data_IF_843654452295
#
_entry.id   IF_843654452295
#
_cell.length_a   1.000
_cell.length_b   1.000
_cell.length_c   1.000
_cell.angle_alpha   90.00
_cell.angle_beta   90.00
_cell.angle_gamma   90.00
#
_symmetry.space_group_name_H-M   'P 1'
#
loop_
_entity.id
_entity.type
_entity.pdbx_description
1 polymer ?
#
# COMPACT_ATOMS: atom_id res chain seq x y z
N UNK A 1 24.32 38.48 -40.09
CA UNK A 1 23.46 37.42 -39.97
C UNK A 1 24.18 36.56 -40.64
N UNK A 2 23.59 34.84 -40.22
CA UNK A 2 24.22 33.85 -40.04
C UNK A 2 25.25 33.66 -38.43
N UNK A 3 25.28 32.40 -37.76
CA UNK A 3 24.26 31.60 -37.91
C UNK A 3 25.14 29.92 -37.02
N UNK A 4 25.41 30.51 -35.58
CA UNK A 4 26.06 29.77 -35.17
C UNK A 4 24.97 28.66 -33.94
N UNK A 5 24.31 27.87 -35.02
CA UNK A 5 23.69 26.50 -34.41
C UNK A 5 23.89 25.29 -35.61
N UNK A 6 23.50 24.36 -34.91
CA UNK A 6 23.07 23.12 -35.75
C UNK A 6 24.23 22.16 -36.81
N UNK A 7 24.80 21.45 -36.44
CA UNK A 7 25.09 20.05 -37.06
C UNK A 7 25.34 19.51 -36.28
N UNK A 8 24.40 18.35 -36.02
CA UNK A 8 24.38 16.95 -35.37
C UNK A 8 24.63 15.94 -36.56
N UNK A 9 25.63 15.43 -36.60
CA UNK A 9 26.03 14.39 -37.99
C UNK A 9 26.36 13.29 -37.06
N UNK A 10 25.42 12.16 -37.36
CA UNK A 10 25.44 11.33 -37.56
C UNK A 10 26.85 10.27 -38.50
N UNK A 11 27.14 9.16 -38.22
CA UNK A 11 26.92 8.38 -37.43
C UNK A 11 28.21 7.29 -37.45
N UNK A 12 27.96 6.17 -36.38
CA UNK A 12 28.85 4.92 -36.56
C UNK A 12 30.36 4.28 -36.95
N UNK A 13 31.16 4.49 -36.27
CA UNK A 13 32.31 3.63 -36.80
C UNK A 13 31.99 2.45 -35.45
N UNK A 14 32.14 0.73 -35.77
CA UNK A 14 32.00 -0.64 -35.39
C UNK A 14 33.22 -1.20 -35.60
N UNK A 15 33.86 -1.32 -34.44
CA UNK A 15 34.47 -2.48 -34.52
C UNK A 15 35.57 -2.70 -32.36
N UNK A 16 35.61 -3.77 -32.67
CA UNK A 16 36.17 -4.45 -31.16
C UNK A 16 37.09 -3.72 -30.20
N UNK A 17 36.45 -3.24 -29.40
CA UNK A 17 37.32 -2.21 -28.39
C UNK A 17 37.22 -2.99 -27.00
N UNK A 18 37.78 -4.22 -26.52
CA UNK A 18 37.48 -4.76 -25.58
C UNK A 18 37.02 -4.62 -24.15
N UNK A 19 35.84 -4.59 -23.38
CA UNK A 19 35.42 -3.87 -22.58
C UNK A 19 35.91 -4.75 -21.53
N UNK A 20 37.17 -4.50 -20.79
CA UNK A 20 37.30 -4.17 -19.32
C UNK A 20 36.42 -3.66 -18.70
N UNK A 21 35.28 -4.58 -18.13
CA UNK A 21 34.33 -3.62 -16.84
C UNK A 21 35.84 -2.96 -16.08
N UNK A 22 36.11 -1.60 -15.77
CA UNK A 22 36.80 -0.88 -15.38
C UNK A 22 35.60 -1.10 -13.83
N UNK A 23 36.51 -1.92 -12.71
CA UNK A 23 35.77 -2.19 -11.37
C UNK A 23 36.50 -0.93 -10.91
N UNK A 24 36.53 0.06 -10.91
CA UNK A 24 36.04 1.78 -10.05
C UNK A 24 36.22 0.63 -8.52
N UNK A 25 37.20 1.25 -7.97
CA UNK A 25 37.68 0.76 -6.52
C UNK A 25 37.18 2.12 -5.69
N UNK A 26 35.71 2.18 -5.39
CA UNK A 26 35.72 3.30 -4.81
C UNK A 26 36.04 3.14 -3.33
N UNK A 27 36.55 4.61 -2.92
CA UNK A 27 37.33 4.64 -1.98
C UNK A 27 36.43 3.95 -0.72
N UNK A 28 36.70 2.95 -0.06
CA UNK A 28 36.45 2.68 1.33
C UNK A 28 35.02 3.77 2.36
N UNK A 29 35.54 5.25 2.36
CA UNK A 29 35.13 6.62 2.66
C UNK A 29 34.23 6.67 1.60
N UNK A 30 33.92 6.20 0.61
CA UNK A 30 32.75 6.78 -0.48
C UNK A 30 31.55 5.51 -0.06
N UNK A 31 32.45 4.16 0.05
CA UNK A 31 31.25 2.93 0.01
C UNK A 31 30.64 3.61 1.18
N UNK A 32 31.82 3.47 2.86
CA UNK A 32 30.75 3.61 3.94
C UNK A 32 29.95 5.09 3.93
N UNK A 33 29.96 6.08 3.42
CA UNK A 33 28.69 7.27 3.13
C UNK A 33 28.00 6.58 2.10
N UNK A 34 28.03 5.95 1.28
CA UNK A 34 26.87 5.47 0.75
C UNK A 34 25.83 4.56 1.26
N UNK A 35 26.73 3.59 1.67
CA UNK A 35 26.06 2.96 3.03
C UNK A 35 25.32 3.07 4.03
N UNK A 36 25.51 4.44 4.53
CA UNK A 36 25.50 5.52 5.51
C UNK A 36 24.12 6.02 5.29
N UNK A 37 24.38 6.58 4.30
CA UNK A 37 22.93 7.40 2.97
C UNK A 37 22.39 6.38 2.48
N UNK A 38 22.40 5.51 2.07
CA UNK A 38 21.28 4.32 2.22
C UNK A 38 20.58 3.98 3.56
N UNK A 39 21.06 3.45 4.77
CA UNK A 39 20.67 2.97 5.89
C UNK A 39 19.80 4.56 6.19
N UNK A 40 20.24 5.47 6.11
CA UNK A 40 19.19 6.91 6.59
C UNK A 40 18.60 6.93 5.59
N UNK A 41 18.41 6.81 4.43
CA UNK A 41 17.10 7.08 3.38
C UNK A 41 16.16 6.00 3.70
N UNK A 42 16.56 4.55 4.03
CA UNK A 42 15.47 3.64 4.15
C UNK A 42 14.78 3.61 5.82
N UNK A 43 15.60 4.67 6.70
CA UNK A 43 15.40 4.97 8.13
C UNK A 43 14.44 6.10 8.40
N UNK A 44 14.65 7.33 7.13
CA UNK A 44 13.92 8.34 7.04
C UNK A 44 12.71 8.19 6.63
N UNK A 45 12.31 6.96 5.56
CA UNK A 45 11.63 6.19 4.74
C UNK A 45 11.22 5.42 5.44
N UNK A 46 10.77 4.61 6.74
CA UNK A 46 10.33 4.47 7.52
C UNK A 46 10.13 5.38 8.41
N UNK A 47 10.18 5.83 9.16
CA UNK A 47 9.74 7.45 9.60
C UNK A 47 8.89 7.84 9.04
N UNK A 48 8.97 8.72 7.74
CA UNK A 48 7.96 9.16 7.04
C UNK A 48 6.86 8.30 6.71
N UNK A 49 7.16 6.67 6.41
CA UNK A 49 6.41 5.88 6.58
C UNK A 49 4.72 6.02 8.14
N UNK A 50 5.95 6.30 9.28
CA UNK A 50 5.36 6.20 10.09
C UNK A 50 4.45 7.63 10.87
N UNK A 51 4.91 8.60 10.12
CA UNK A 51 4.65 10.20 10.08
C UNK A 51 3.65 9.99 9.24
N UNK A 52 3.82 10.11 7.85
CA UNK A 52 3.11 10.54 7.03
C UNK A 52 1.82 9.14 6.37
N UNK A 53 2.63 8.21 6.69
CA UNK A 53 1.41 6.97 6.62
C UNK A 53 1.10 6.73 8.19
N UNK A 54 -0.36 7.75 8.65
CA UNK A 54 -1.66 7.07 8.26
C UNK A 54 -1.39 5.12 8.76
N UNK A 55 -1.81 4.84 10.01
CA UNK A 55 -1.20 3.56 10.54
C UNK A 55 -2.38 2.62 9.56
N UNK A 56 -1.44 1.37 9.20
CA UNK A 56 -1.93 0.31 8.16
C UNK A 56 -3.25 -0.43 9.03
N UNK A 57 -4.28 0.34 9.49
CA UNK A 57 -5.52 -0.58 9.84
C UNK A 57 -5.77 -1.67 9.28
N UNK A 58 -5.70 -3.15 10.00
CA UNK A 58 -6.25 -3.93 8.81
C UNK A 58 -7.15 -4.72 9.97
N UNK A 59 -8.01 -5.34 8.93
CA UNK A 59 -9.14 -6.53 9.53
C UNK A 59 -8.77 -8.36 9.15
N UNK A 60 -9.12 -9.62 10.25
CA UNK A 60 -8.91 -10.58 9.60
C UNK A 60 -10.22 -10.67 9.94
N UNK A 61 -10.64 -11.19 9.08
CA UNK A 61 -12.40 -12.06 8.69
C UNK A 61 -12.00 -13.44 8.46
N UNK A 62 -13.30 -14.19 8.15
CA UNK A 62 -13.58 -15.40 7.88
C UNK A 62 -13.83 -14.86 6.56
N UNK A 63 -13.57 -16.52 5.74
CA UNK A 63 -14.63 -16.42 3.75
C UNK A 63 -16.14 -16.16 4.02
N UNK A 64 -16.46 -16.64 4.82
CA UNK A 64 -17.93 -16.99 5.31
C UNK A 64 -18.85 -15.15 5.34
N UNK A 65 -17.29 -14.40 5.95
CA UNK A 65 -18.53 -13.04 5.96
C UNK A 65 -18.71 -12.25 5.36
N UNK A 66 -19.76 -11.68 5.21
CA UNK A 66 -20.57 -10.68 4.04
C UNK A 66 -19.42 -10.22 3.36
N UNK A 67 -18.69 -9.34 4.04
CA UNK A 67 -18.10 -8.12 3.54
C UNK A 67 -17.01 -8.99 3.11
N UNK A 68 -16.21 -10.05 3.31
CA UNK A 68 -15.48 -10.59 2.66
C UNK A 68 -15.99 -11.16 0.92
N UNK A 69 -16.93 -12.06 1.44
CA UNK A 69 -17.77 -12.17 -0.18
C UNK A 69 -17.82 -11.39 -0.79
N UNK A 70 -18.70 -10.00 -0.79
CA UNK A 70 -18.27 -8.87 -1.10
C UNK A 70 -17.18 -8.25 -1.52
N UNK A 71 -16.07 -8.10 -1.14
CA UNK A 71 -14.70 -7.82 -1.48
C UNK A 71 -14.31 -8.54 -2.22
N UNK A 72 -14.41 -10.48 -2.04
CA UNK A 72 -14.02 -10.71 -2.79
C UNK A 72 -14.73 -11.50 -4.93
N UNK A 73 -16.29 -10.85 -4.79
CA UNK A 73 -17.14 -10.13 -5.70
C UNK A 73 -16.75 -8.87 -6.57
N UNK A 74 -16.08 -7.82 -5.62
CA UNK A 74 -15.64 -6.73 -6.24
C UNK A 74 -14.27 -7.02 -6.84
N UNK A 75 -13.46 -7.63 -6.00
CA UNK A 75 -11.82 -7.90 -7.00
C UNK A 75 -12.34 -8.64 -8.30
N UNK A 76 -13.42 -9.61 -8.58
CA UNK A 76 -13.76 -10.43 -9.46
C UNK A 76 -14.49 -9.35 -10.83
N UNK A 77 -15.25 -8.77 -10.43
CA UNK A 77 -16.04 -7.78 -10.92
C UNK A 77 -15.18 -6.60 -11.85
N UNK A 78 -14.20 -6.10 -11.22
CA UNK A 78 -12.85 -5.82 -11.57
C UNK A 78 -12.34 -5.63 -12.54
N UNK A 79 -11.72 -7.21 -12.67
CA UNK A 79 -11.16 -7.84 -13.28
C UNK A 79 -11.82 -8.09 -14.77
N UNK A 80 -13.38 -8.47 -14.65
CA UNK A 80 -14.03 -8.55 -15.86
C UNK A 80 -14.11 -7.12 -16.28
N UNK A 81 -14.61 -5.93 -15.82
CA UNK A 81 -14.55 -4.93 -16.17
C UNK A 81 -13.53 -4.06 -16.94
N UNK A 82 -12.39 -4.89 -16.40
CA UNK A 82 -11.13 -4.55 -17.37
C UNK A 82 -10.89 -5.34 -18.73
N UNK A 83 -11.44 -6.25 -18.75
CA UNK A 83 -11.32 -6.99 -19.82
C UNK A 83 -12.12 -6.92 -21.20
N UNK A 84 -12.80 -6.28 -20.44
CA UNK A 84 -14.43 -5.21 -21.27
C UNK A 84 -13.98 -4.10 -21.63
N UNK A 85 -13.02 -3.10 -20.62
CA UNK A 85 -13.01 -1.55 -21.02
C UNK A 85 -11.70 -1.29 -21.62
N UNK A 86 -10.67 -1.89 -21.49
CA UNK A 86 -9.62 -1.65 -22.12
C UNK A 86 -8.49 -1.27 -20.67
N UNK A 87 -7.55 0.43 -20.90
CA UNK A 87 -6.47 0.25 -20.38
C UNK A 87 -7.19 1.52 -19.21
N UNK A 88 -8.45 2.17 -19.40
CA UNK A 88 -8.45 3.47 -17.96
C UNK A 88 -9.84 2.84 -17.43
N UNK A 89 -9.95 1.94 -16.53
CA UNK A 89 -10.76 1.69 -15.64
C UNK A 89 -9.80 1.97 -14.34
N UNK A 90 -10.31 2.61 -13.86
CA UNK A 90 -10.00 3.43 -12.34
C UNK A 90 -9.25 2.34 -11.54
N UNK A 91 -8.79 2.95 -10.14
CA UNK A 91 -8.06 2.21 -8.86
C UNK A 91 -8.39 1.54 -8.87
N UNK A 92 -8.19 -0.04 -8.26
CA UNK A 92 -8.94 -1.60 -8.10
C UNK A 92 -9.33 -1.14 -6.16
N UNK A 93 -8.64 0.00 -5.38
CA UNK A 93 -8.90 -0.31 -4.61
C UNK A 93 -10.02 0.64 -3.92
N UNK A 94 -10.68 1.43 -5.13
CA UNK A 94 -11.72 2.42 -4.41
C UNK A 94 -12.69 1.73 -4.66
N UNK A 95 -12.64 0.66 -5.59
CA UNK A 95 -13.90 0.00 -6.10
C UNK A 95 -13.77 -0.72 -5.08
N UNK A 96 -13.05 -1.34 -4.16
CA UNK A 96 -12.47 -2.72 -3.37
C UNK A 96 -12.90 -1.57 -1.86
N UNK A 97 -12.77 -0.56 -1.95
CA UNK A 97 -13.37 -0.14 -0.83
C UNK A 97 -14.83 0.61 -1.05
N UNK A 98 -15.72 1.02 -1.99
CA UNK A 98 -16.77 1.46 -2.44
C UNK A 98 -17.91 0.23 -1.82
N UNK A 99 -17.47 -1.08 -2.11
CA UNK A 99 -17.86 -2.28 -2.25
C UNK A 99 -17.91 -2.54 -0.60
N UNK A 100 -16.52 -2.60 -0.14
CA UNK A 100 -16.85 -3.05 1.48
C UNK A 100 -17.76 -1.68 2.31
N UNK A 101 -17.74 -0.53 2.25
CA UNK A 101 -18.36 0.30 2.58
C UNK A 101 -20.13 0.07 2.55
N UNK A 102 -20.28 -0.33 1.24
CA UNK A 102 -21.59 -0.46 0.88
C UNK A 102 -22.28 -1.60 1.75
N UNK A 103 -21.65 -2.90 2.02
CA UNK A 103 -21.72 -4.18 2.78
C UNK A 103 -21.47 -3.57 3.96
N UNK A 104 -20.47 -2.80 4.45
CA UNK A 104 -20.67 -2.58 5.82
C UNK A 104 -22.17 -1.59 6.12
N UNK A 105 -22.58 -0.80 5.35
CA UNK A 105 -23.96 -0.06 5.83
C UNK A 105 -25.32 -1.28 6.14
N UNK A 106 -24.91 -2.48 5.67
CA UNK A 106 -26.01 -3.80 5.62
C UNK A 106 -25.82 -4.78 6.79
N UNK A 107 -24.76 -4.34 7.68
CA UNK A 107 -24.36 -5.26 8.86
C UNK A 107 -25.35 -4.68 9.84
N UNK A 108 -25.64 -5.51 10.89
CA UNK A 108 -25.95 -5.21 12.23
C UNK A 108 -24.49 -4.58 12.72
N UNK A 109 -25.12 -3.26 13.28
CA UNK A 109 -24.50 -2.21 14.10
C UNK A 109 -25.18 -2.14 15.95
N UNK A 110 -23.77 -2.50 16.67
CA UNK A 110 -24.09 -1.79 18.26
C UNK A 110 -24.28 -0.50 18.39
N UNK A 111 -23.57 0.27 17.43
CA UNK A 111 -23.89 1.56 17.32
C UNK A 111 -24.64 2.49 16.15
N UNK A 112 -25.23 2.97 16.64
CA UNK A 112 -26.61 3.49 15.68
C UNK A 112 -25.48 5.01 14.52
N UNK A 113 -24.66 5.56 15.62
CA UNK A 113 -23.82 6.48 14.89
C UNK A 113 -22.74 6.07 13.95
N UNK A 114 -22.15 5.16 13.83
CA UNK A 114 -21.11 4.66 13.31
C UNK A 114 -21.90 4.04 12.01
N UNK A 115 -22.93 3.65 11.58
CA UNK A 115 -24.02 3.33 10.54
C UNK A 115 -24.24 4.29 9.80
N UNK A 116 -24.32 5.75 10.51
CA UNK A 116 -25.12 7.09 9.73
C UNK A 116 -23.60 7.34 9.10
N UNK A 117 -22.29 7.70 9.96
CA UNK A 117 -21.36 7.67 9.24
C UNK A 117 -20.97 7.54 7.92
N UNK A 118 -21.19 5.38 8.03
CA UNK A 118 -20.63 5.24 6.91
C UNK A 118 -22.05 4.90 5.28
N UNK A 119 -23.41 5.31 6.11
CA UNK A 119 -24.07 5.96 4.94
C UNK A 119 -24.21 7.32 4.62
N UNK A 120 -23.39 7.98 5.31
CA UNK A 120 -23.40 9.68 4.84
C UNK A 120 -22.31 9.31 3.72
N UNK A 121 -21.19 8.72 4.63
CA UNK A 121 -19.85 8.61 3.12
C UNK A 121 -20.19 7.64 2.22
N UNK A 122 -21.26 6.65 1.82
CA UNK A 122 -21.66 6.13 0.95
C UNK A 122 -22.04 6.94 -0.05
N UNK A 123 -23.35 7.96 0.72
CA UNK A 123 -24.21 8.70 -0.19
C UNK A 123 -23.48 9.62 -0.60
N UNK A 124 -22.24 10.64 -0.03
CA UNK A 124 -21.23 11.47 -0.57
C UNK A 124 -20.54 10.93 -1.87
N UNK A 125 -20.37 9.94 -1.95
CA UNK A 125 -19.39 8.78 -3.10
C UNK A 125 -20.12 8.17 -4.18
N UNK A 126 -20.66 9.08 -4.80
CA UNK A 126 -20.95 9.02 -6.21
C UNK A 126 -20.11 8.26 -7.08
N UNK A 127 -18.89 8.65 -7.47
CA UNK A 127 -18.00 7.89 -8.27
C UNK A 127 -16.76 6.96 -7.96
N UNK A 128 -15.99 5.90 -7.74
CA UNK A 128 -14.53 5.70 -7.12
C UNK A 128 -13.56 7.04 -7.17
N UNK A 129 -13.78 7.71 -8.43
CA UNK A 129 -12.82 8.27 -8.64
C UNK A 129 -12.83 9.61 -7.63
N UNK A 130 -13.85 10.06 -6.86
CA UNK A 130 -13.72 10.54 -5.81
C UNK A 130 -12.98 10.42 -4.69
N UNK A 131 -12.18 9.41 -4.41
CA UNK A 131 -11.61 8.73 -3.55
C UNK A 131 -10.39 8.54 -3.78
N UNK A 132 -9.91 9.59 -4.78
CA UNK A 132 -8.47 8.97 -4.96
C UNK A 132 -7.61 9.67 -4.26
N UNK A 133 -7.57 11.00 -3.74
CA UNK A 133 -7.23 11.80 -2.62
C UNK A 133 -7.12 11.51 -1.33
N UNK A 134 -7.85 10.49 -1.33
CA UNK A 134 -8.51 9.77 0.08
C UNK A 134 -8.40 8.23 0.31
N UNK A 135 -8.38 7.41 -0.55
CA UNK A 135 -8.15 5.75 -0.04
C UNK A 135 -6.62 5.28 -0.89
N UNK A 136 -5.68 5.68 -0.30
CA UNK A 136 -4.37 5.43 -0.70
C UNK A 136 -4.11 3.88 -0.86
N UNK A 137 -4.77 3.14 0.02
CA UNK A 137 -4.54 1.46 0.07
C UNK A 137 -6.36 0.83 0.76
N UNK A 138 -6.99 0.11 -0.06
CA UNK A 138 -7.64 -1.03 0.63
C UNK A 138 -7.45 -2.48 -0.71
N UNK A 139 -6.89 -3.33 0.30
CA UNK A 139 -6.71 -4.48 0.17
C UNK A 139 -7.08 -5.56 0.37
N UNK A 140 -7.54 -6.95 -0.15
CA UNK A 140 -8.05 -8.01 0.78
C UNK A 140 -6.66 -9.14 -0.08
N UNK A 141 -5.97 -9.77 0.89
CA UNK A 141 -5.76 -11.22 0.79
C UNK A 141 -6.05 -12.08 1.76
N UNK A 142 -5.81 -13.48 1.00
CA UNK A 142 -6.12 -14.53 1.77
C UNK A 142 -4.95 -14.94 2.77
N UNK A 143 -4.92 -14.76 3.91
CA UNK A 143 -3.95 -14.99 4.76
C UNK A 143 -3.53 -16.21 5.58
N UNK A 144 -4.44 -16.86 6.22
CA UNK A 144 -4.14 -18.32 6.86
C UNK A 144 -5.62 -19.17 5.32
N UNK A 145 -4.97 -19.93 4.47
CA UNK A 145 -5.68 -20.63 3.53
C UNK A 145 -7.12 -21.78 4.55
N UNK A 146 -5.59 -22.47 4.78
CA UNK A 146 -6.40 -23.53 5.22
C UNK A 146 -7.26 -23.11 6.77
N UNK A 147 -7.92 -22.30 7.14
CA UNK A 147 -8.38 -21.39 7.84
C UNK A 147 -9.82 -20.42 7.26
N UNK A 148 -9.67 -20.60 5.79
CA UNK A 148 -10.70 -19.68 5.16
C UNK A 148 -10.50 -18.32 5.46
N UNK A 149 -9.44 -17.75 6.19
CA UNK A 149 -9.05 -15.92 6.82
C UNK A 149 -8.21 -15.48 6.12
N UNK A 150 -9.24 -14.26 5.19
CA UNK A 150 -8.77 -13.02 4.70
C UNK A 150 -8.47 -11.97 5.30
N UNK A 151 -7.23 -11.22 5.11
CA UNK A 151 -6.70 -9.92 5.52
C UNK A 151 -7.22 -9.01 5.14
N UNK A 152 -7.85 -7.71 4.97
CA UNK A 152 -7.95 -6.63 4.36
C UNK A 152 -7.54 -5.21 5.21
N UNK A 153 -7.08 -4.71 4.45
CA UNK A 153 -6.22 -3.31 5.12
C UNK A 153 -6.13 -2.36 4.28
N UNK A 154 -6.07 -1.52 4.84
CA UNK A 154 -6.30 -0.05 4.65
C UNK A 154 -5.46 0.96 5.02
N UNK A 155 -5.43 2.31 4.30
CA UNK A 155 -4.54 3.05 4.33
C UNK A 155 -5.45 4.34 4.02
N UNK A 156 -5.59 5.75 4.57
CA UNK A 156 -7.09 6.57 3.94
C UNK A 156 -6.23 8.16 4.47
N UNK A 157 -6.98 8.93 3.93
CA UNK A 157 -7.61 10.20 4.07
C UNK A 157 -7.59 10.15 6.23
N UNK A 158 -6.72 11.12 6.56
CA UNK A 158 -7.06 12.22 7.00
C UNK A 158 -8.53 12.62 7.61
N UNK A 159 -8.92 13.63 6.62
CA UNK A 159 -10.46 13.83 6.45
C UNK A 159 -11.30 12.60 6.77
N UNK A 160 -11.05 11.80 6.19
CA UNK A 160 -11.97 10.31 6.37
C UNK A 160 -11.72 9.08 7.28
N UNK A 161 -10.86 9.47 8.23
CA UNK A 161 -10.10 8.95 9.17
C UNK A 161 -11.12 8.06 10.14
N UNK A 162 -12.14 8.85 10.65
CA UNK A 162 -13.19 8.26 11.34
C UNK A 162 -14.47 7.22 10.38
N UNK A 163 -14.21 7.17 9.30
CA UNK A 163 -15.52 6.70 8.58
C UNK A 163 -14.24 5.28 8.44
N UNK A 164 -13.38 5.35 8.52
CA UNK A 164 -12.26 3.58 8.78
C UNK A 164 -12.63 3.83 10.17
N UNK A 165 -12.57 4.31 10.95
CA UNK A 165 -12.39 3.50 12.38
C UNK A 165 -14.08 3.45 12.68
N UNK A 166 -15.18 4.23 12.26
CA UNK A 166 -16.47 3.43 12.24
C UNK A 166 -16.76 2.20 11.69
N UNK A 167 -16.35 2.05 10.03
CA UNK A 167 -16.33 1.06 9.66
C UNK A 167 -15.30 -0.34 11.04
N UNK A 168 -14.04 0.09 11.15
CA UNK A 168 -13.50 -1.11 12.32
C UNK A 168 -14.04 -1.48 13.13
N UNK A 169 -14.74 -0.22 13.78
CA UNK A 169 -15.85 -1.54 15.14
C UNK A 169 -16.91 -1.98 14.34
N UNK A 170 -17.52 -1.73 13.33
CA UNK A 170 -18.58 -2.24 12.98
C UNK A 170 -17.89 -3.26 12.66
N UNK A 171 -16.94 -3.62 11.79
CA UNK A 171 -16.10 -4.95 11.57
C UNK A 171 -16.00 -5.82 12.47
N UNK A 172 -15.34 -5.47 13.47
CA UNK A 172 -15.08 -5.75 15.06
C UNK A 172 -15.99 -6.29 15.29
N UNK A 173 -17.20 -5.80 16.09
CA UNK A 173 -18.12 -6.43 16.55
C UNK A 173 -19.35 -7.63 15.46
N UNK A 174 -18.78 -7.68 14.46
CA UNK A 174 -19.31 -8.17 13.38
C UNK A 174 -18.41 -9.75 13.35
N UNK A 175 -17.49 -9.80 14.27
CA UNK A 175 -16.93 -10.80 14.53
C UNK A 175 -15.05 -10.42 13.74
N UNK A 176 -14.91 -9.42 12.98
CA UNK A 176 -13.14 -9.44 12.87
C UNK A 176 -12.49 -9.19 13.90
N UNK A 177 -10.81 -9.50 13.58
CA UNK A 177 -10.00 -9.11 14.27
C UNK A 177 -9.69 -8.16 13.78
N UNK A 178 -9.01 -6.83 14.77
CA UNK A 178 -8.29 -5.73 14.53
C UNK A 178 -6.91 -6.38 14.79
N UNK A 179 -5.93 -5.92 13.35
CA UNK A 179 -4.49 -5.99 13.42
C UNK A 179 -4.32 -4.52 12.78
N UNK A 180 -3.64 -3.82 13.94
CA UNK A 180 -3.15 -2.23 13.49
C UNK A 180 -1.69 -2.57 12.71
N UNK A 181 -1.13 -2.61 11.53
CA UNK A 181 0.19 -2.72 11.13
C UNK A 181 1.17 -1.67 11.03
N UNK A 182 2.15 -1.54 10.12
CA UNK A 182 3.38 -0.59 9.83
C UNK A 182 2.58 -0.74 8.35
N UNK A 183 2.76 0.22 7.55
CA UNK A 183 2.41 0.28 6.34
C UNK A 183 3.28 -0.68 5.41
N UNK A 184 3.33 -0.75 3.91
CA UNK A 184 3.79 -2.24 3.28
C UNK A 184 5.01 -0.77 2.92
N UNK A 185 6.61 -1.72 2.68
CA UNK A 185 7.50 -1.34 2.02
C UNK A 185 7.84 -0.98 0.89
N UNK A 186 8.05 0.09 0.47
CA UNK A 186 7.41 0.74 -1.22
C UNK A 186 8.92 0.10 -1.98
N UNK A 187 8.80 0.13 -3.53
CA UNK A 187 9.99 -0.74 -4.16
C UNK A 187 11.02 -0.37 -4.32
N UNK A 188 11.57 1.16 -3.80
CA UNK A 188 12.66 1.71 -4.00
C UNK A 188 13.53 1.36 -2.32
N UNK A 189 12.54 1.23 -1.29
CA UNK A 189 12.95 0.76 -0.09
C UNK A 189 13.59 -1.01 -0.41
N UNK A 190 12.22 -1.69 -0.77
CA UNK A 190 12.81 -3.08 -0.74
C UNK A 190 13.97 -3.35 -1.22
N UNK A 191 14.54 -2.32 -2.74
CA UNK A 191 15.94 -2.86 -3.33
C UNK A 191 16.94 -2.09 -2.51
N UNK A 192 16.79 -1.13 -1.65
CA UNK A 192 17.49 -0.56 -0.65
C UNK A 192 18.12 -1.66 0.35
N UNK A 193 17.13 -1.72 1.39
CA UNK A 193 17.07 -3.25 1.95
C UNK A 193 18.17 -4.52 1.39
N UNK A 194 17.65 -4.90 -0.16
CA UNK A 194 17.86 -5.59 -0.67
C UNK A 194 19.85 -5.56 -0.95
N UNK A 195 19.80 -4.40 -1.43
CA UNK A 195 21.39 -4.13 -1.13
C UNK A 195 22.25 -3.86 -0.50
N UNK A 196 21.52 -3.26 0.97
CA UNK A 196 22.60 -3.23 2.27
C UNK A 196 22.49 -4.97 2.94
N UNK A 197 21.61 -5.68 2.23
CA UNK A 197 21.86 -7.53 2.81
C UNK A 197 22.91 -7.64 1.85
N UNK A 198 22.91 -7.54 0.43
CA UNK A 198 23.46 -8.56 -0.03
C UNK A 198 25.28 -7.55 0.10
N UNK A 199 25.04 -6.36 1.18
CA UNK A 199 26.64 -5.69 1.37
C UNK A 199 26.98 -7.03 2.74
N UNK A 200 26.36 -7.71 3.76
CA UNK A 200 26.13 -7.75 5.01
C UNK A 200 26.37 -6.58 5.90
N UNK A 201 25.95 -5.53 5.49
CA UNK A 201 25.50 -3.94 6.53
C UNK A 201 24.03 -3.97 7.01
N UNK A 202 23.19 -5.38 6.76
CA UNK A 202 21.83 -4.87 7.53
C UNK A 202 22.04 -5.75 9.04
N UNK A 203 22.00 -5.29 10.06
CA UNK A 203 21.51 -5.97 11.08
C UNK A 203 20.42 -5.49 11.43
N UNK A 204 19.05 -6.48 11.70
CA UNK A 204 17.94 -5.74 12.32
C UNK A 204 18.17 -5.64 13.36
N UNK A 205 17.61 -3.84 13.70
CA UNK A 205 17.35 -3.80 15.05
C UNK A 205 16.59 -4.84 15.55
N UNK A 206 16.82 -5.96 17.53
CA UNK A 206 16.17 -6.33 17.54
C UNK A 206 15.10 -5.82 18.37
N UNK A 207 14.59 -4.52 18.37
CA UNK A 207 13.44 -4.09 19.02
C UNK A 207 12.63 -4.93 18.81
N UNK A 208 11.69 -5.67 20.06
CA UNK A 208 10.84 -6.29 19.76
C UNK A 208 9.72 -6.23 19.05
N UNK A 209 9.16 -7.23 17.64
CA UNK A 209 7.71 -7.06 17.59
C UNK A 209 6.64 -7.26 18.73
N UNK A 210 6.33 -5.41 18.69
CA UNK A 210 5.11 -5.07 19.58
C UNK A 210 4.27 -5.18 18.76
N UNK A 211 3.50 -6.66 18.95
CA UNK A 211 1.92 -6.84 18.37
C UNK A 211 1.17 -5.73 19.74
N UNK A 212 0.92 -4.19 19.25
CA UNK A 212 -0.01 -3.92 19.94
C UNK A 212 -1.28 -4.10 19.84
N UNK A 213 -2.26 -5.86 20.52
CA UNK A 213 -3.00 -5.50 20.38
C UNK A 213 -3.92 -4.55 21.22
N UNK A 214 -4.56 -3.57 20.70
CA UNK A 214 -5.46 -3.10 20.82
C UNK A 214 -6.64 -3.26 21.32
N UNK A 215 -6.92 -4.14 22.50
CA UNK A 215 -8.03 -4.13 22.92
C UNK A 215 -9.17 -3.05 23.13
N UNK A 216 -9.43 -2.24 22.96
CA UNK A 216 -10.92 -1.68 23.26
C UNK A 216 -11.73 -2.18 23.77
N UNK A 217 -11.76 -1.80 25.17
CA UNK A 217 -13.40 -2.18 25.95
C UNK A 217 -14.48 -1.03 25.24
#
# INVERSE_FOLDING_TARGET
>A
MSGLMDKWSRASSASDGNSRKTFVKTDTQTRNLAVAGTKLAVYLADRSRLHDARLQKAVLLQEQHPVTQVALQAGKSFHQSKLGLGKDVSNPHLWLWRAIISAACELKTPVASDKLILQKHRDETTTPEMLEDSVFHCRINQTFRDKGIYRICFVVAAPIDHVLDALLRLLVANGGQLKVTKPPRSALERNALQLLRSMGEWAPNSSASTEADVAMH
#
